data_IF_255788296562
#
_entry.id   IF_255788296562
#
_cell.length_a   1.000
_cell.length_b   1.000
_cell.length_c   1.000
_cell.angle_alpha   90.00
_cell.angle_beta   90.00
_cell.angle_gamma   90.00
#
_symmetry.space_group_name_H-M   'P 1'
#
loop_
_entity.id
_entity.type
_entity.pdbx_description
1 polymer ?
#
# COMPACT_ATOMS: atom_id res chain seq x y z
N UNK A 1 -6.62 -10.88 -16.22
CA UNK A 1 -8.40 -10.68 -16.28
C UNK A 1 -7.91 -9.22 -16.13
N UNK A 2 -8.73 -9.17 -17.13
CA UNK A 2 -8.68 -7.03 -17.10
C UNK A 2 -10.29 -6.90 -17.20
N UNK A 3 -10.83 -6.02 -16.83
CA UNK A 3 -12.34 -5.65 -16.46
C UNK A 3 -12.22 -4.03 -16.78
N UNK A 4 -12.07 -4.71 -17.80
CA UNK A 4 -12.80 -3.67 -18.77
C UNK A 4 -14.50 -3.13 -18.70
N UNK A 5 -15.32 -2.10 -18.63
CA UNK A 5 -16.73 -2.01 -18.60
C UNK A 5 -17.03 -2.54 -19.42
N UNK A 6 -18.13 -3.32 -19.26
CA UNK A 6 -18.57 -4.37 -20.42
C UNK A 6 -19.19 -3.63 -21.40
N UNK A 7 -19.84 -4.07 -22.53
CA UNK A 7 -20.13 -3.28 -23.53
C UNK A 7 -21.19 -2.36 -23.33
N UNK A 8 -22.84 -2.86 -21.68
CA UNK A 8 -23.52 -2.15 -21.17
C UNK A 8 -23.29 -0.97 -20.69
N UNK A 9 -22.11 -0.92 -20.25
CA UNK A 9 -21.29 0.41 -18.85
C UNK A 9 -21.15 1.31 -20.60
N UNK A 10 -20.50 0.92 -21.41
CA UNK A 10 -20.04 1.88 -22.46
C UNK A 10 -21.87 2.92 -22.84
N UNK A 11 -22.62 1.95 -23.59
CA UNK A 11 -23.88 2.33 -23.71
C UNK A 11 -24.84 3.32 -22.76
N UNK A 12 -24.64 3.15 -21.32
CA UNK A 12 -24.91 4.29 -20.60
C UNK A 12 -24.14 5.75 -20.67
N UNK A 13 -22.92 5.35 -20.53
CA UNK A 13 -22.16 6.72 -20.80
C UNK A 13 -22.34 7.47 -21.78
N UNK A 14 -22.38 6.60 -22.99
CA UNK A 14 -22.95 7.28 -24.59
C UNK A 14 -24.53 8.16 -24.50
N UNK A 15 -25.35 7.07 -23.73
CA UNK A 15 -26.68 7.90 -23.45
C UNK A 15 -26.74 8.87 -22.27
N UNK A 16 -26.30 9.45 -21.70
CA UNK A 16 -25.86 10.26 -20.75
C UNK A 16 -25.34 11.36 -21.66
N UNK A 17 -24.55 11.03 -22.59
CA UNK A 17 -23.83 12.45 -23.04
C UNK A 17 -24.38 12.51 -24.45
N UNK A 18 -25.41 12.02 -25.18
CA UNK A 18 -26.15 11.80 -26.38
C UNK A 18 -25.56 12.01 -27.36
N UNK A 19 -24.34 11.19 -27.65
CA UNK A 19 -23.81 10.63 -28.88
C UNK A 19 -23.58 9.19 -29.07
N UNK A 20 -23.62 8.62 -30.27
CA UNK A 20 -23.43 7.52 -30.88
C UNK A 20 -22.00 7.31 -30.53
N UNK A 21 -21.50 5.77 -29.97
CA UNK A 21 -20.40 4.93 -29.51
C UNK A 21 -19.51 5.11 -30.68
N UNK A 22 -19.48 5.23 -31.87
CA UNK A 22 -18.96 5.28 -33.12
C UNK A 22 -17.94 6.23 -33.35
N UNK A 23 -18.07 7.32 -32.71
CA UNK A 23 -18.14 9.30 -33.15
C UNK A 23 -17.10 9.68 -31.86
N UNK A 24 -16.49 8.14 -31.02
CA UNK A 24 -15.53 8.51 -29.61
C UNK A 24 -14.35 8.74 -30.79
N UNK A 25 -13.71 9.87 -30.90
CA UNK A 25 -12.47 9.92 -32.02
C UNK A 25 -11.14 9.22 -30.92
N UNK A 26 -11.10 8.35 -31.11
CA UNK A 26 -9.68 7.67 -30.55
C UNK A 26 -8.56 7.86 -30.75
N UNK A 27 -7.77 8.64 -29.33
CA UNK A 27 -6.41 8.49 -29.08
C UNK A 27 -5.97 9.38 -27.61
N UNK A 28 -6.95 9.94 -27.03
CA UNK A 28 -6.17 10.47 -25.95
C UNK A 28 -7.61 9.71 -24.32
N UNK A 29 -8.54 9.77 -25.63
CA UNK A 29 -9.58 8.95 -24.24
C UNK A 29 -9.44 7.96 -24.20
N UNK A 30 -8.47 6.56 -24.80
CA UNK A 30 -8.10 5.09 -24.45
C UNK A 30 -7.12 5.07 -23.41
N UNK A 31 -5.65 5.85 -23.47
CA UNK A 31 -4.88 6.40 -22.61
C UNK A 31 -4.98 6.72 -21.50
N UNK A 32 -6.55 7.67 -21.38
CA UNK A 32 -7.27 8.40 -20.18
C UNK A 32 -7.50 7.18 -19.60
N UNK A 33 -8.08 6.04 -20.53
CA UNK A 33 -9.21 5.47 -19.87
C UNK A 33 -8.23 4.24 -19.33
N UNK A 34 -6.94 3.99 -20.03
CA UNK A 34 -5.69 2.62 -19.17
C UNK A 34 -5.19 3.50 -18.21
N UNK A 35 -5.15 4.60 -18.21
CA UNK A 35 -4.50 5.42 -16.43
C UNK A 35 -5.25 5.39 -15.50
N UNK A 36 -6.72 5.34 -15.70
CA UNK A 36 -8.06 5.54 -15.12
C UNK A 36 -7.93 4.37 -14.28
N UNK A 37 -7.96 3.73 -14.78
CA UNK A 37 -8.25 1.97 -14.99
C UNK A 37 -6.72 1.38 -13.68
N UNK A 38 -5.91 1.60 -14.46
CA UNK A 38 -4.48 1.32 -13.72
C UNK A 38 -4.55 2.52 -12.01
N UNK A 39 -5.15 3.71 -11.90
CA UNK A 39 -4.94 4.01 -10.89
C UNK A 39 -6.05 3.37 -10.03
N UNK A 40 -7.42 3.30 -10.25
CA UNK A 40 -8.35 2.66 -9.65
C UNK A 40 -8.05 1.43 -9.13
N UNK A 41 -7.48 0.35 -10.01
CA UNK A 41 -6.86 -1.30 -9.52
C UNK A 41 -5.96 -0.59 -8.86
N UNK A 42 -4.94 0.25 -8.59
CA UNK A 42 -4.06 0.60 -7.62
C UNK A 42 -4.97 0.59 -5.97
N UNK A 43 -5.54 1.65 -5.98
CA UNK A 43 -6.50 2.19 -4.91
C UNK A 43 -6.99 1.44 -4.91
N UNK A 44 -7.68 0.15 -5.09
CA UNK A 44 -8.08 -0.93 -4.61
C UNK A 44 -7.56 -1.92 -4.06
N UNK A 45 -6.01 -2.22 -4.70
CA UNK A 45 -5.37 -3.32 -4.32
C UNK A 45 -4.94 -2.70 -3.10
N UNK A 46 -4.97 -1.31 -2.86
CA UNK A 46 -4.29 -1.20 -1.75
C UNK A 46 -5.23 -1.26 -0.17
N UNK A 47 -6.47 -0.92 -0.62
CA UNK A 47 -8.01 -1.29 0.25
C UNK A 47 -8.03 -2.32 0.93
N UNK A 48 -8.08 -3.36 -0.71
CA UNK A 48 -7.99 -4.93 -0.12
C UNK A 48 -6.47 -5.54 0.81
N UNK A 49 -5.50 -4.77 0.34
CA UNK A 49 -4.31 -5.11 1.32
C UNK A 49 -4.54 -5.11 2.84
N UNK A 50 -5.01 -3.50 3.11
CA UNK A 50 -5.48 -3.29 4.17
C UNK A 50 -6.53 -4.19 5.08
N UNK A 51 -7.78 -4.39 3.87
CA UNK A 51 -8.95 -4.83 4.39
C UNK A 51 -8.56 -6.44 5.37
N UNK A 52 -7.87 -7.05 3.93
CA UNK A 52 -7.29 -8.24 4.90
C UNK A 52 -6.73 -8.09 5.80
N UNK A 53 -5.40 -7.41 6.23
CA UNK A 53 -4.98 -7.27 7.48
C UNK A 53 -5.72 -7.44 8.65
N UNK A 54 -7.21 -5.92 7.87
CA UNK A 54 -7.78 -5.91 9.51
C UNK A 54 -8.85 -7.12 9.73
N UNK A 55 -8.99 -7.73 8.59
CA UNK A 55 -9.72 -9.08 8.86
C UNK A 55 -9.65 -10.52 9.01
N UNK A 56 -8.49 -10.79 9.21
CA UNK A 56 -7.72 -11.59 9.12
C UNK A 56 -7.86 -12.24 10.94
N UNK A 57 -8.46 -13.23 11.05
CA UNK A 57 -8.17 -13.92 12.59
C UNK A 57 -7.14 -13.86 13.23
N UNK A 58 -7.08 -13.46 14.18
CA UNK A 58 -6.01 -13.74 14.95
C UNK A 58 -5.45 -12.34 16.07
N UNK A 59 -3.88 -12.58 16.62
CA UNK A 59 -3.75 -11.61 17.74
C UNK A 59 -3.06 -10.44 17.01
N UNK A 60 -3.29 -10.08 15.63
CA UNK A 60 -3.16 -8.78 14.82
C UNK A 60 -4.03 -7.95 14.43
N UNK A 61 -3.66 -6.52 14.42
CA UNK A 61 -4.49 -5.64 14.20
C UNK A 61 -3.65 -4.51 13.66
N UNK A 62 -4.46 -3.83 12.47
CA UNK A 62 -4.28 -2.66 12.27
C UNK A 62 -4.93 -1.55 13.13
N UNK A 63 -3.71 -0.77 13.63
CA UNK A 63 -4.03 0.72 14.74
C UNK A 63 -3.94 1.80 14.19
N UNK A 64 -3.10 1.66 12.65
CA UNK A 64 -4.06 3.08 11.76
C UNK A 64 -3.73 3.02 10.69
N UNK A 65 -4.26 3.18 9.32
CA UNK A 65 -3.92 3.23 8.16
C UNK A 65 -4.15 4.85 7.40
N UNK A 66 -2.71 5.68 6.83
CA UNK A 66 -3.22 6.55 5.83
C UNK A 66 -3.06 6.37 4.79
N UNK A 67 -4.03 7.22 3.95
CA UNK A 67 -3.65 7.00 1.99
C UNK A 67 -2.88 7.62 1.14
N UNK A 68 -2.62 7.25 0.35
CA UNK A 68 -1.38 7.98 -0.42
C UNK A 68 -2.07 9.65 -0.62
N UNK A 69 -2.94 10.18 -0.71
CA UNK A 69 -3.55 11.31 -0.74
C UNK A 69 -3.08 12.21 0.45
N UNK A 70 -3.04 11.40 1.92
CA UNK A 70 -2.44 11.74 3.59
C UNK A 70 -0.74 11.77 3.27
N UNK A 71 -0.36 10.63 3.25
CA UNK A 71 0.87 10.11 2.63
C UNK A 71 1.44 11.86 2.11
N UNK A 72 1.18 11.59 0.72
CA UNK A 72 1.82 13.20 -0.06
C UNK A 72 1.50 14.84 0.57
N UNK A 73 0.07 14.49 1.28
CA UNK A 73 0.65 15.74 2.22
C UNK A 73 1.60 16.05 3.49
N UNK A 74 1.58 14.98 4.37
CA UNK A 74 2.34 14.67 4.99
C UNK A 74 3.82 14.96 4.59
N UNK A 75 4.72 14.45 3.42
CA UNK A 75 5.90 13.73 3.07
C UNK A 75 5.92 13.93 1.85
N UNK A 76 5.58 14.21 0.99
CA UNK A 76 5.62 14.48 -0.61
C UNK A 76 6.62 15.39 -1.57
N UNK A 77 7.30 16.13 -0.56
CA UNK A 77 8.49 16.88 -1.10
C UNK A 77 9.69 15.44 -1.03
N UNK A 78 9.42 14.51 -0.20
CA UNK A 78 10.41 13.99 0.07
C UNK A 78 10.18 12.59 -0.90
N UNK A 79 9.31 11.76 0.13
CA UNK A 79 8.35 10.36 0.02
C UNK A 79 7.21 10.54 -0.37
N UNK A 80 6.65 9.43 -1.36
CA UNK A 80 5.24 9.17 -1.43
C UNK A 80 4.98 7.70 -1.69
N UNK A 81 4.80 7.19 -0.43
CA UNK A 81 4.16 6.14 -0.03
C UNK A 81 2.63 5.78 -0.50
N UNK A 82 2.22 4.49 -1.15
CA UNK A 82 1.11 4.33 -1.17
C UNK A 82 0.09 4.39 -0.60
N UNK A 83 0.85 3.75 0.92
CA UNK A 83 0.25 4.34 2.08
C UNK A 83 0.52 3.96 3.39
N UNK A 84 0.87 4.45 4.37
CA UNK A 84 1.53 4.22 5.78
C UNK A 84 0.42 3.62 6.80
N UNK A 85 0.97 2.32 7.20
CA UNK A 85 0.18 1.44 8.51
C UNK A 85 0.90 1.22 9.83
N UNK A 86 0.13 1.38 10.25
CA UNK A 86 0.72 1.00 11.83
C UNK A 86 0.22 -0.43 12.10
N UNK A 87 0.73 -1.60 12.59
CA UNK A 87 0.28 -2.99 12.75
C UNK A 87 0.57 -3.55 14.08
N UNK A 88 0.47 -3.74 14.97
CA UNK A 88 0.74 -4.68 16.55
C UNK A 88 -0.05 -6.30 16.38
N UNK A 89 0.92 -6.75 16.41
CA UNK A 89 1.41 -8.59 17.11
C UNK A 89 1.64 -8.71 18.70
N UNK A 90 0.80 -8.89 19.10
CA UNK A 90 1.14 -9.44 20.52
C UNK A 90 1.67 -8.43 21.28
N UNK A 91 1.43 -7.20 21.03
CA UNK A 91 2.31 -6.47 21.37
C UNK A 91 3.67 -5.92 21.08
N UNK A 92 3.92 -6.31 19.85
CA UNK A 92 5.00 -6.15 18.80
C UNK A 92 4.25 -5.03 17.86
N UNK A 93 4.43 -3.67 18.04
CA UNK A 93 4.25 -2.61 16.98
C UNK A 93 4.96 -2.43 15.97
N UNK A 94 4.85 -2.47 14.66
CA UNK A 94 5.33 -2.39 13.36
C UNK A 94 4.87 -0.95 12.38
N UNK A 95 5.47 0.44 12.27
CA UNK A 95 5.14 1.72 11.31
C UNK A 95 5.90 1.31 10.29
N UNK A 96 5.07 1.33 9.23
CA UNK A 96 5.60 1.01 7.29
C UNK A 96 5.41 1.86 6.39
N UNK A 97 5.97 2.00 5.68
CA UNK A 97 5.31 2.53 4.34
C UNK A 97 5.36 1.40 3.34
N UNK A 98 4.10 1.31 2.97
CA UNK A 98 3.04 0.17 1.67
C UNK A 98 3.88 0.90 0.24
N UNK A 99 4.67 0.29 -0.60
CA UNK A 99 4.67 0.34 -2.03
C UNK A 99 3.49 -0.52 -2.67
N UNK A 100 2.64 -0.52 -3.28
CA UNK A 100 2.19 -1.04 -4.06
C UNK A 100 2.50 -1.63 -5.38
N UNK A 101 2.60 -2.30 -5.81
CA UNK A 101 3.28 -2.74 -7.13
C UNK A 101 2.07 -3.44 -7.81
N UNK A 102 1.45 -2.86 -9.83
CA UNK A 102 0.97 -3.49 -10.19
C UNK A 102 1.63 -4.41 -11.38
N UNK A 103 3.13 -3.96 -11.25
CA UNK A 103 3.03 -4.88 -12.80
C UNK A 103 3.82 -3.64 -13.78
N UNK A 104 3.49 -2.34 -13.35
CA UNK A 104 3.32 -1.52 -14.76
C UNK A 104 4.08 -0.60 -14.37
N UNK A 105 5.02 -0.12 -13.73
CA UNK A 105 6.13 0.84 -13.86
C UNK A 105 7.49 -0.51 -13.85
N UNK A 106 8.39 0.39 -14.35
CA UNK A 106 9.85 -0.59 -14.03
C UNK A 106 10.31 -0.18 -12.88
N UNK A 107 11.05 -1.46 -13.01
CA UNK A 107 11.87 -1.53 -11.49
C UNK A 107 12.72 -0.57 -10.56
N UNK A 108 13.51 -0.09 -11.96
CA UNK A 108 14.28 0.71 -11.60
C UNK A 108 13.75 1.95 -10.98
N UNK A 109 12.64 2.77 -11.05
CA UNK A 109 11.01 3.35 -10.60
C UNK A 109 11.23 3.22 -9.74
N UNK A 110 10.68 1.81 -9.38
CA UNK A 110 10.27 1.28 -7.93
C UNK A 110 11.45 1.80 -7.20
N UNK A 111 12.90 1.30 -7.37
CA UNK A 111 14.28 1.13 -6.41
C UNK A 111 14.64 2.85 -6.57
N UNK A 112 14.80 3.49 -7.74
CA UNK A 112 14.71 5.24 -6.84
C UNK A 112 13.97 5.43 -5.89
N UNK A 113 12.84 5.12 -5.38
CA UNK A 113 12.08 5.78 -4.73
C UNK A 113 12.75 5.82 -3.58
N UNK A 114 13.50 4.98 -3.04
CA UNK A 114 14.06 4.27 -2.02
C UNK A 114 14.95 6.03 -1.50
N UNK A 115 15.87 6.96 -2.74
CA UNK A 115 16.46 7.99 -2.13
C UNK A 115 15.51 8.99 -1.38
N UNK A 116 14.27 9.12 -1.81
CA UNK A 116 13.46 9.88 -1.26
C UNK A 116 13.13 9.13 0.17
N UNK A 117 12.54 8.48 0.54
CA UNK A 117 12.90 7.64 1.52
C UNK A 117 13.82 7.77 2.70
N UNK A 118 15.31 7.59 2.04
CA UNK A 118 16.46 8.11 2.80
C UNK A 118 16.68 9.49 3.00
N UNK A 119 16.07 10.32 2.45
CA UNK A 119 15.79 11.80 3.05
C UNK A 119 14.75 12.05 3.86
N UNK A 120 13.87 11.66 3.83
CA UNK A 120 12.51 11.78 4.66
C UNK A 120 13.21 11.06 6.26
N UNK A 121 14.03 9.68 6.15
CA UNK A 121 14.79 9.56 7.58
C UNK A 121 15.95 10.31 7.77
N UNK A 122 16.61 10.97 7.24
CA UNK A 122 17.42 11.60 7.28
C UNK A 122 17.01 13.17 8.20
N UNK A 123 16.14 13.43 7.75
CA UNK A 123 15.26 15.27 8.02
C UNK A 123 14.25 14.91 9.12
N UNK A 124 13.57 14.02 8.78
CA UNK A 124 12.70 13.87 10.33
C UNK A 124 13.55 12.87 11.29
N UNK A 125 14.60 12.03 11.17
CA UNK A 125 15.31 11.32 12.35
C UNK A 125 14.53 10.36 12.84
N UNK A 126 13.24 9.62 12.21
CA UNK A 126 12.32 8.59 11.99
C UNK A 126 13.00 7.88 10.94
N UNK A 127 13.45 6.57 11.61
CA UNK A 127 13.44 4.86 10.54
C UNK A 127 12.10 4.63 10.32
N UNK A 128 11.44 4.78 9.14
CA UNK A 128 10.17 4.08 8.65
C UNK A 128 10.38 2.94 7.74
N UNK A 129 10.03 1.73 8.07
CA UNK A 129 10.58 0.18 6.95
C UNK A 129 9.53 0.37 5.60
N UNK A 130 10.64 0.39 4.41
CA UNK A 130 9.33 -0.26 3.53
C UNK A 130 9.17 -1.47 3.06
N UNK A 131 7.67 -1.65 3.03
CA UNK A 131 7.28 -2.80 2.10
C UNK A 131 6.82 -2.65 1.07
N UNK A 132 7.39 -3.43 -0.05
CA UNK A 132 7.17 -3.88 -1.30
C UNK A 132 6.19 -4.34 -1.60
N UNK A 133 5.06 -4.37 -2.23
CA UNK A 133 3.98 -5.84 -2.21
C UNK A 133 3.97 -5.40 -3.90
N UNK A 134 4.37 -7.22 -4.65
CA UNK A 134 4.43 -7.04 -5.87
C UNK A 134 3.66 -8.42 -6.13
N UNK A 135 2.89 -8.40 -7.76
CA UNK A 135 1.95 -9.09 -8.19
C UNK A 135 2.48 -10.84 -7.99
N UNK A 136 3.67 -10.90 -8.20
CA UNK A 136 4.48 -12.29 -8.57
C UNK A 136 5.62 -12.31 -8.06
N UNK A 137 5.66 -13.44 -7.85
CA UNK A 137 7.29 -13.92 -6.85
C UNK A 137 8.45 -13.88 -8.25
N UNK A 138 8.23 -13.55 -9.44
CA UNK A 138 9.14 -13.56 -10.45
C UNK A 138 9.76 -11.78 -10.66
N UNK A 139 8.56 -11.36 -10.28
CA UNK A 139 8.54 -9.63 -10.29
C UNK A 139 9.23 -9.17 -9.14
N UNK A 140 9.08 -10.28 -7.57
CA UNK A 140 9.81 -9.69 -6.40
C UNK A 140 11.26 -10.14 -6.58
N UNK A 141 11.83 -11.08 -7.16
CA UNK A 141 13.01 -11.40 -7.49
C UNK A 141 13.56 -10.23 -8.61
N UNK A 142 13.51 -9.65 -9.11
CA UNK A 142 14.05 -8.98 -10.16
C UNK A 142 14.09 -7.66 -9.44
N UNK A 143 12.53 -7.18 -8.60
CA UNK A 143 13.05 -6.01 -7.98
C UNK A 143 13.79 -6.28 -6.59
N UNK A 144 14.06 -7.19 -5.93
CA UNK A 144 15.23 -7.41 -5.08
C UNK A 144 16.50 -6.82 -5.50
N UNK A 145 16.70 -7.60 -6.82
CA UNK A 145 18.15 -7.27 -7.42
C UNK A 145 17.91 -5.84 -7.31
N UNK A 146 17.40 -5.03 -8.30
CA UNK A 146 16.81 -3.30 -8.51
C UNK A 146 17.03 -2.76 -6.97
N UNK A 147 16.07 -2.83 -5.90
CA UNK A 147 16.34 -2.48 -4.55
C UNK A 147 17.74 -2.83 -4.05
N UNK A 148 18.25 -3.73 -4.22
CA UNK A 148 19.70 -3.73 -3.24
C UNK A 148 20.56 -3.13 -4.07
N UNK A 149 20.43 -3.13 -5.53
CA UNK A 149 21.51 -2.33 -6.16
C UNK A 149 21.55 -1.07 -5.95
N UNK A 150 20.65 -0.32 -5.68
CA UNK A 150 20.20 1.52 -5.09
C UNK A 150 20.35 1.41 -3.77
N UNK A 151 19.69 0.65 -2.88
CA UNK A 151 19.84 0.70 -0.87
C UNK A 151 21.42 0.54 -1.06
N UNK A 152 22.28 -0.70 -1.78
CA UNK A 152 23.88 -0.23 -1.20
C UNK A 152 24.62 1.70 -1.72
N UNK A 153 23.75 2.26 -2.36
CA UNK A 153 24.28 3.17 -2.97
C UNK A 153 23.65 4.35 -1.75
N UNK A 154 23.00 4.27 -0.99
CA UNK A 154 22.67 4.96 0.04
C UNK A 154 23.64 5.87 0.92
N UNK A 155 23.32 7.04 1.29
CA UNK A 155 24.42 7.25 2.13
C UNK A 155 24.60 6.71 3.49
N UNK A 156 23.33 6.34 3.96
CA UNK A 156 23.15 5.39 5.48
C UNK A 156 21.88 4.08 4.41
N UNK A 157 22.55 3.09 4.34
CA UNK A 157 21.18 1.82 3.40
C UNK A 157 20.40 1.52 5.26
N UNK A 158 20.98 1.32 6.35
CA UNK A 158 20.38 1.23 7.74
C UNK A 158 19.25 2.05 7.83
N UNK A 159 19.04 3.36 7.38
CA UNK A 159 18.08 4.16 7.77
C UNK A 159 16.82 3.90 6.63
N UNK A 160 17.04 2.79 5.95
CA UNK A 160 15.64 2.51 4.88
C UNK A 160 15.77 1.00 5.12
N UNK A 161 15.32 0.27 6.13
CA UNK A 161 15.08 -1.10 6.07
C UNK A 161 13.57 -1.35 4.95
N UNK A 162 13.53 -2.59 3.84
CA UNK A 162 12.85 -2.85 3.26
C UNK A 162 12.92 -4.31 3.10
N UNK A 163 11.37 -4.67 2.85
CA UNK A 163 11.19 -5.76 2.94
C UNK A 163 10.34 -6.21 1.57
N UNK A 164 10.16 -7.16 0.60
CA UNK A 164 9.66 -7.55 -0.13
C UNK A 164 8.40 -8.61 0.02
N UNK A 165 7.21 -8.63 -0.63
CA UNK A 165 6.04 -10.13 -0.57
C UNK A 165 5.74 -10.14 -2.24
N UNK A 166 5.07 -11.32 -2.10
CA UNK A 166 4.45 -11.19 -3.54
C UNK A 166 2.94 -12.12 -3.44
N UNK A 167 2.22 -11.22 -4.01
CA UNK A 167 0.98 -11.55 -3.78
C UNK A 167 0.74 -13.23 -4.20
N UNK A 168 1.17 -13.75 -4.83
CA UNK A 168 1.23 -15.42 -5.36
C UNK A 168 1.70 -16.34 -4.57
N UNK A 169 1.97 -15.79 -3.87
CA UNK A 169 2.69 -16.46 -2.34
C UNK A 169 1.77 -16.69 -1.60
N UNK A 170 0.76 -16.01 -1.25
CA UNK A 170 -0.45 -16.33 -0.50
C UNK A 170 -0.48 -17.92 -0.57
N UNK A 171 -1.17 -18.52 0.16
CA UNK A 171 -2.14 -19.80 -0.25
C UNK A 171 -3.54 -19.41 -0.52
N UNK A 172 -3.86 -19.72 -1.49
CA UNK A 172 -5.63 -19.49 -1.36
C UNK A 172 -6.43 -20.59 -1.14
N UNK A 173 -5.84 -21.57 -0.31
CA UNK A 173 -6.12 -22.61 0.54
C UNK A 173 -6.68 -22.28 1.85
N UNK A 174 -5.60 -21.18 2.10
CA UNK A 174 -6.26 -20.79 3.80
C UNK A 174 -7.44 -19.84 3.22
N UNK A 175 -8.40 -19.88 5.09
CA UNK A 175 -9.61 -19.51 4.64
C UNK A 175 -9.96 -17.95 4.51
N UNK A 176 -8.25 -17.62 4.88
CA UNK A 176 -8.25 -15.66 5.10
C UNK A 176 -6.64 -15.70 4.61
N UNK A 177 -6.02 -15.94 3.55
CA UNK A 177 -4.78 -15.78 2.72
C UNK A 177 -4.58 -13.99 3.46
N UNK A 178 -3.60 -13.63 3.91
CA UNK A 178 -3.24 -12.26 4.37
C UNK A 178 -2.05 -11.95 3.99
N UNK A 179 -1.70 -10.43 3.43
CA UNK A 179 -0.01 -10.31 3.93
C UNK A 179 0.51 -10.42 5.37
N UNK A 180 -0.19 -10.50 6.64
CA UNK A 180 0.38 -10.57 7.72
C UNK A 180 0.89 -12.02 7.68
N UNK A 181 0.80 -13.23 6.79
CA UNK A 181 1.41 -14.33 6.78
C UNK A 181 2.75 -13.93 6.55
N UNK A 182 3.51 -15.46 6.73
CA UNK A 182 5.02 -15.70 6.21
C UNK A 182 5.20 -15.24 4.88
N UNK A 183 5.07 -14.45 4.64
CA UNK A 183 5.25 -14.01 2.97
C UNK A 183 6.37 -12.92 2.62
N UNK A 184 7.17 -12.39 4.10
CA UNK A 184 7.84 -11.26 3.19
C UNK A 184 9.24 -11.76 3.86
N UNK A 185 10.30 -11.23 3.35
CA UNK A 185 11.71 -11.02 2.88
C UNK A 185 12.57 -9.55 3.25
N UNK A 186 12.66 -9.83 4.53
CA UNK A 186 13.62 -8.70 4.62
C UNK A 186 15.04 -8.37 3.39
N UNK A 187 15.26 -7.18 3.15
CA UNK A 187 16.43 -7.16 1.63
C UNK A 187 17.36 -6.88 2.12
N UNK A 188 17.92 -6.95 3.80
CA UNK A 188 19.31 -6.98 4.07
C UNK A 188 20.06 -8.05 4.89
N UNK A 189 19.02 -9.29 4.79
CA UNK A 189 19.30 -10.00 6.00
C UNK A 189 19.58 -11.48 5.29
N UNK A 190 20.64 -12.15 5.75
CA UNK A 190 20.91 -13.28 4.31
C UNK A 190 19.95 -14.69 4.96
N UNK A 191 19.12 -14.45 4.27
CA UNK A 191 18.41 -15.70 3.17
C UNK A 191 17.67 -16.89 4.84
N UNK A 192 17.33 -16.45 6.51
CA UNK A 192 16.50 -16.48 7.12
C UNK A 192 14.90 -17.61 6.80
N UNK A 193 15.07 -17.37 6.03
CA UNK A 193 13.11 -17.68 5.29
C UNK A 193 12.27 -16.75 5.16
N UNK A 194 11.19 -16.89 4.63
CA UNK A 194 9.59 -15.74 4.66
C UNK A 194 9.61 -15.92 6.25
N UNK A 195 9.36 -14.60 6.54
CA UNK A 195 8.82 -14.00 7.93
C UNK A 195 7.19 -13.13 7.86
N UNK A 196 6.91 -13.76 8.97
CA UNK A 196 5.05 -12.73 9.35
C UNK A 196 5.49 -11.54 9.06
N UNK A 197 4.48 -10.62 8.95
CA UNK A 197 4.70 -9.05 8.99
C UNK A 197 4.81 -8.94 10.33
N UNK A 198 4.35 -9.37 11.38
CA UNK A 198 5.20 -8.77 12.74
C UNK A 198 6.98 -9.35 12.83
N UNK A 199 6.95 -10.05 12.40
CA UNK A 199 8.23 -10.72 13.00
C UNK A 199 9.46 -10.00 11.90
N UNK A 200 9.18 -8.95 10.73
CA UNK A 200 9.86 -7.88 10.76
C UNK A 200 10.37 -7.07 11.57
N UNK A 201 10.07 -6.97 12.67
CA UNK A 201 10.70 -5.80 13.41
C UNK A 201 12.05 -6.49 14.57
N UNK A 202 12.21 -8.12 14.21
CA UNK A 202 13.23 -8.63 14.91
C UNK A 202 14.34 -8.34 13.36
N UNK A 203 13.73 -8.46 12.40
CA UNK A 203 15.04 -8.08 11.72
C UNK A 203 15.93 -6.84 11.38
N UNK A 204 15.31 -5.72 12.18
CA UNK A 204 15.42 -4.15 12.60
C UNK A 204 15.93 -3.93 13.81
N UNK A 205 16.50 -4.71 14.36
CA UNK A 205 16.53 -4.47 15.86
C UNK A 205 17.34 -3.02 16.04
N UNK A 206 18.01 -2.27 15.34
CA UNK A 206 18.01 -1.30 15.62
C UNK A 206 16.79 0.26 15.25
N UNK A 207 15.32 -0.81 14.82
CA UNK A 207 14.43 0.40 14.90
C UNK A 207 14.24 0.57 16.25
N UNK A 208 14.06 2.35 16.31
CA UNK A 208 13.86 2.47 18.13
C UNK A 208 12.30 2.12 17.94
N UNK A 209 11.54 1.85 19.20
CA UNK A 209 9.88 1.24 18.93
C UNK A 209 9.21 2.86 18.83
N UNK A 210 8.43 2.44 18.14
CA UNK A 210 7.37 3.62 17.39
C UNK A 210 6.56 4.72 18.66
N UNK A 211 6.62 5.71 18.93
CA UNK A 211 6.04 6.16 19.77
C UNK A 211 4.68 5.72 20.04
N UNK A 212 4.15 5.59 21.36
CA UNK A 212 3.09 5.37 21.59
C UNK A 212 2.22 6.51 21.01
N UNK A 213 0.95 6.42 20.27
CA UNK A 213 -0.27 6.81 19.71
C UNK A 213 -0.12 8.09 21.00
N UNK A 214 -0.15 9.31 20.41
CA UNK A 214 -0.62 10.46 21.61
C UNK A 214 -1.70 10.47 20.45
N UNK A 215 -2.95 10.73 20.80
CA UNK A 215 -4.44 10.63 20.21
C UNK A 215 -3.96 12.49 20.55
N UNK A 216 -3.66 12.86 19.34
CA UNK A 216 -3.47 14.53 18.99
C UNK A 216 -4.55 14.65 17.72
N UNK A 217 -5.11 15.65 18.35
CA UNK A 217 -6.10 15.99 16.87
C UNK A 217 -5.06 17.10 16.04
N UNK A 218 -4.69 16.68 14.85
CA UNK A 218 -4.06 17.03 14.06
C UNK A 218 -4.80 18.42 13.50
N UNK A 219 -4.26 19.81 13.79
CA UNK A 219 -5.19 20.83 13.98
C UNK A 219 -5.34 20.98 12.02
N UNK A 220 -7.12 21.63 12.05
CA UNK A 220 -7.63 21.77 11.18
C UNK A 220 -6.38 22.29 9.91
N UNK A 221 -6.47 21.55 8.83
CA UNK A 221 -5.52 21.43 7.90
C UNK A 221 -6.64 23.18 7.02
N UNK A 222 -5.18 24.24 7.01
CA UNK A 222 -5.51 25.54 6.02
C UNK A 222 -6.51 25.29 4.90
N UNK A 223 -7.24 26.09 4.47
CA UNK A 223 -8.33 25.53 3.65
C UNK A 223 -7.91 25.32 2.61
N UNK A 224 -8.26 23.84 1.73
CA UNK A 224 -8.33 23.93 0.35
C UNK A 224 -9.89 23.31 0.08
N UNK A 225 -10.08 23.30 -1.43
CA UNK A 225 -11.52 22.89 -1.28
C UNK A 225 -12.40 21.77 -0.88
N UNK A 226 -13.32 21.87 0.43
CA UNK A 226 -14.19 21.15 1.13
C UNK A 226 -14.38 19.48 0.81
N UNK A 227 -13.71 18.31 1.13
CA UNK A 227 -14.11 16.95 1.19
C UNK A 227 -14.69 17.33 2.21
N UNK A 228 -16.05 15.90 1.90
CA UNK A 228 -16.92 15.74 2.41
C UNK A 228 -16.17 14.61 3.56
N UNK A 229 -15.95 15.20 4.73
CA UNK A 229 -16.13 14.03 5.85
C UNK A 229 -16.58 12.84 5.84
N UNK A 230 -15.70 11.27 5.98
CA UNK A 230 -16.02 10.68 5.95
C UNK A 230 -17.57 9.97 6.48
N UNK A 231 -18.88 9.47 6.25
CA UNK A 231 -19.80 8.77 7.78
C UNK A 231 -18.89 8.05 8.46
N UNK A 232 -19.65 8.79 9.52
CA UNK A 232 -19.22 6.96 10.93
C UNK A 232 -20.16 5.77 10.34
N UNK A 233 -19.31 4.65 10.67
CA UNK A 233 -19.36 3.57 10.29
C UNK A 233 -20.31 3.18 11.16
N UNK A 234 -21.90 3.15 10.14
CA UNK A 234 -22.91 2.58 11.56
C UNK A 234 -22.86 1.13 11.07
N UNK A 235 -22.65 0.31 12.48
CA UNK A 235 -22.76 -1.22 12.22
C UNK A 235 -24.31 -1.69 11.91
N UNK A 236 -24.54 -2.58 11.32
CA UNK A 236 -25.43 -3.08 10.56
C UNK A 236 -27.12 -3.37 11.70
N UNK A 237 -28.30 -2.88 11.52
CA UNK A 237 -29.39 -2.98 12.63
C UNK A 237 -29.32 -4.22 12.69
N UNK A 238 -29.53 -5.12 13.83
CA UNK A 238 -30.10 -6.58 14.07
C UNK A 238 -30.90 -6.26 13.42
N UNK A 239 -31.68 -7.33 12.36
CA UNK A 239 -33.01 -7.70 12.17
C UNK A 239 -33.54 -8.59 13.43
N UNK A 240 -34.46 -8.22 14.27
CA UNK A 240 -35.41 -8.99 15.89
C UNK A 240 -34.94 -10.19 14.94
N UNK A 241 -35.23 -11.09 16.44
CA UNK A 241 -35.47 -12.48 16.20
C UNK A 241 -37.28 -12.41 15.94
N UNK A 242 -37.82 -12.95 15.26
CA UNK A 242 -39.52 -13.26 15.95
C UNK A 242 -40.05 -14.22 16.76
N UNK A 243 -40.15 -13.87 17.73
CA UNK A 243 -41.32 -15.07 18.62
C UNK A 243 -41.81 -16.03 18.54
#
# INVERSE_FOLDING_TARGET
MHWVLAPAGAAVVAAEAGIAVRDLHYRHEHAMGIAHSLLLAHTVGINEWFTALTTTPGSGQVLTWWSETRCRQLWGDLARPDAYGRYTHTGTVLDFFLEYDLGSITLSTVANKLAGYAELARSTGIITPVLLWVPTSRREISARQALLDIWRTLPDPTAVPVATAAADRLDPAFAHPSPADRVWLPLDEPSTGRVALHQLTAAWPHLAPPPVPTDEPVPPAASGPAALPAPAPQPPNGEGEPS
#
